data_IF_336614054585
#
_entry.id   IF_336614054585
#
_cell.length_a   1.000
_cell.length_b   1.000
_cell.length_c   1.000
_cell.angle_alpha   90.00
_cell.angle_beta   90.00
_cell.angle_gamma   90.00
#
_symmetry.space_group_name_H-M   'P 1'
#
loop_
_entity.id
_entity.type
_entity.pdbx_description
1 polymer ?
#
# COMPACT_ATOMS: atom_id res chain seq x y z
N UNK A 1 -25.36 33.31 -29.61
CA UNK A 1 -24.96 33.14 -31.64
C UNK A 1 -24.16 32.07 -31.81
N UNK A 2 -24.81 30.93 -32.24
CA UNK A 2 -23.62 30.33 -32.78
C UNK A 2 -24.46 29.38 -34.20
N UNK A 3 -23.75 29.86 -35.12
CA UNK A 3 -24.70 28.94 -36.84
C UNK A 3 -23.96 27.39 -37.02
N UNK A 4 -24.84 26.86 -37.47
CA UNK A 4 -24.72 25.66 -37.53
C UNK A 4 -24.61 24.29 -36.55
N UNK A 5 -26.00 23.77 -36.74
CA UNK A 5 -26.01 21.80 -36.46
C UNK A 5 -26.00 21.65 -37.62
N UNK A 6 -25.08 20.15 -37.39
CA UNK A 6 -25.22 19.04 -38.59
C UNK A 6 -26.12 18.21 -38.15
N UNK A 7 -26.81 17.71 -39.18
CA UNK A 7 -27.98 17.00 -39.10
C UNK A 7 -27.55 15.22 -38.97
N UNK A 8 -29.23 14.22 -39.18
CA UNK A 8 -29.32 13.16 -38.65
C UNK A 8 -29.72 13.06 -37.97
N UNK A 9 -30.81 12.14 -37.19
CA UNK A 9 -31.82 11.29 -38.02
C UNK A 9 -33.25 11.77 -38.00
N UNK A 10 -33.98 11.75 -38.91
CA UNK A 10 -35.61 11.86 -38.79
C UNK A 10 -35.74 10.96 -40.05
N UNK A 11 -36.61 9.96 -39.74
CA UNK A 11 -37.25 8.90 -40.23
C UNK A 11 -37.47 7.41 -39.35
N UNK A 12 -39.00 7.25 -38.84
CA UNK A 12 -39.76 6.58 -39.47
C UNK A 12 -41.20 7.02 -38.78
N UNK A 13 -41.81 7.78 -39.89
CA UNK A 13 -43.60 7.73 -39.81
C UNK A 13 -43.79 7.65 -41.16
N UNK A 14 -44.84 6.96 -41.08
CA UNK A 14 -45.82 6.58 -42.22
C UNK A 14 -47.11 6.01 -42.08
N UNK A 15 -48.26 6.39 -42.71
CA UNK A 15 -49.54 6.54 -41.33
C UNK A 15 -50.79 5.44 -41.74
N UNK A 16 -51.28 5.72 -40.69
CA UNK A 16 -52.79 4.75 -40.39
C UNK A 16 -54.00 5.42 -41.50
N UNK A 17 -54.69 3.96 -42.23
CA UNK A 17 -56.00 4.52 -43.14
C UNK A 17 -56.82 4.45 -42.72
N UNK A 18 -58.02 5.51 -42.79
CA UNK A 18 -59.03 5.55 -42.51
C UNK A 18 -59.81 4.78 -43.53
N UNK A 19 -60.87 3.67 -42.45
CA UNK A 19 -62.11 3.29 -43.58
C UNK A 19 -63.28 3.53 -42.40
N UNK A 20 -64.41 4.10 -42.88
CA UNK A 20 -65.81 4.11 -42.10
C UNK A 20 -66.26 2.81 -42.67
N UNK A 21 -66.93 1.54 -41.83
CA UNK A 21 -67.91 1.44 -42.69
C UNK A 21 -69.02 1.74 -40.95
N UNK A 22 -70.42 1.69 -41.27
CA UNK A 22 -71.05 1.48 -39.83
C UNK A 22 -71.61 0.48 -40.05
N UNK A 23 -72.46 -0.30 -38.53
CA UNK A 23 -72.63 -1.66 -38.41
C UNK A 23 -73.92 -0.79 -36.85
N UNK A 24 -75.11 -2.12 -36.13
CA UNK A 24 -75.90 -0.65 -35.92
C UNK A 24 -76.13 -0.76 -34.17
N UNK A 25 -76.60 0.20 -34.02
CA UNK A 25 -77.26 0.12 -32.17
C UNK A 25 -77.73 -1.34 -31.38
N UNK A 26 -77.15 -1.77 -30.64
CA UNK A 26 -77.74 -2.36 -29.67
C UNK A 26 -78.12 -1.82 -28.19
N UNK A 27 -79.48 -2.02 -27.57
CA UNK A 27 -79.91 -1.72 -26.55
C UNK A 27 -78.77 -1.19 -25.70
N UNK A 28 -79.77 -0.26 -24.76
CA UNK A 28 -79.45 0.14 -23.25
C UNK A 28 -79.53 -0.69 -22.21
N UNK A 29 -78.55 -1.04 -21.57
CA UNK A 29 -78.89 -2.19 -20.58
C UNK A 29 -78.46 -0.81 -19.49
N UNK A 30 -79.20 -1.17 -18.61
CA UNK A 30 -79.07 -0.66 -17.05
C UNK A 30 -77.99 -0.97 -16.32
N UNK A 31 -76.99 -0.03 -15.92
CA UNK A 31 -75.91 -0.43 -15.51
C UNK A 31 -76.30 -0.03 -13.79
N UNK A 32 -76.69 -0.53 -13.03
CA UNK A 32 -76.91 -0.46 -11.69
C UNK A 32 -75.81 -0.04 -11.25
N UNK A 33 -75.82 1.21 -10.29
CA UNK A 33 -74.86 2.14 -9.55
C UNK A 33 -74.20 1.51 -8.75
N UNK A 34 -72.93 0.28 -8.83
CA UNK A 34 -72.41 -0.59 -7.88
C UNK A 34 -70.60 -0.91 -8.54
N UNK A 35 -70.31 0.73 -8.96
CA UNK A 35 -68.76 0.77 -8.51
C UNK A 35 -68.43 1.94 -8.15
N UNK A 36 -68.84 2.48 -6.95
CA UNK A 36 -67.62 3.58 -6.27
C UNK A 36 -66.19 3.16 -6.51
N UNK A 37 -65.59 3.59 -7.64
CA UNK A 37 -63.92 3.64 -7.50
C UNK A 37 -63.48 3.76 -6.39
N UNK A 38 -62.90 2.61 -5.35
CA UNK A 38 -62.25 2.80 -4.34
C UNK A 38 -61.22 3.59 -4.63
N UNK A 39 -61.00 4.41 -3.82
CA UNK A 39 -60.12 5.44 -4.24
C UNK A 39 -58.95 5.28 -3.95
N UNK A 40 -58.22 4.56 -4.64
CA UNK A 40 -56.66 4.18 -4.15
C UNK A 40 -55.92 4.87 -3.58
N UNK A 41 -55.57 4.61 -2.09
CA UNK A 41 -54.94 5.73 -1.31
C UNK A 41 -53.53 6.32 -1.67
N UNK A 42 -53.08 7.29 -1.79
CA UNK A 42 -52.14 8.01 -2.44
C UNK A 42 -50.77 7.31 -1.50
N UNK A 43 -49.97 7.45 -2.14
CA UNK A 43 -48.72 6.89 -1.84
C UNK A 43 -47.94 7.89 -1.29
N UNK A 44 -46.89 7.74 -0.28
CA UNK A 44 -46.24 8.40 0.49
C UNK A 44 -44.86 8.44 0.44
N UNK A 45 -44.33 9.58 0.58
CA UNK A 45 -42.60 9.73 -0.17
C UNK A 45 -42.16 10.25 1.78
N UNK A 46 -41.43 9.69 2.43
CA UNK A 46 -40.31 10.05 3.61
C UNK A 46 -39.58 10.72 2.83
N UNK A 47 -39.22 11.82 2.75
CA UNK A 47 -38.03 12.45 2.36
C UNK A 47 -36.80 12.88 3.32
N UNK A 48 -35.99 11.88 3.72
CA UNK A 48 -35.31 12.53 4.59
C UNK A 48 -34.08 13.51 3.76
N UNK A 49 -34.06 14.55 4.92
CA UNK A 49 -33.14 15.74 4.12
C UNK A 49 -31.99 16.35 5.77
N UNK A 50 -31.00 16.80 4.94
CA UNK A 50 -30.39 17.26 6.20
C UNK A 50 -28.86 17.32 5.03
N UNK A 51 -27.65 17.67 5.82
CA UNK A 51 -26.15 17.34 5.56
C UNK A 51 -25.86 16.12 5.34
N UNK A 52 -25.06 15.58 4.39
CA UNK A 52 -24.03 14.46 4.26
C UNK A 52 -23.38 14.55 5.99
N UNK A 53 -23.20 13.33 6.30
CA UNK A 53 -22.88 12.88 7.97
C UNK A 53 -23.36 13.53 9.46
N UNK A 54 -25.48 14.19 8.67
CA UNK A 54 -25.85 14.89 9.64
C UNK A 54 -27.11 13.28 10.09
N UNK A 55 -26.51 12.35 9.61
CA UNK A 55 -27.43 10.95 10.40
C UNK A 55 -28.50 10.74 9.18
N UNK A 56 -28.19 11.12 8.36
CA UNK A 56 -29.41 11.04 7.11
C UNK A 56 -29.28 9.51 6.95
N UNK A 57 -28.42 8.57 7.13
CA UNK A 57 -28.81 7.30 6.27
C UNK A 57 -28.93 6.09 7.90
N UNK A 58 -28.62 6.59 8.65
CA UNK A 58 -28.84 6.27 9.84
C UNK A 58 -30.82 6.10 9.90
N UNK A 59 -31.19 7.45 9.84
CA UNK A 59 -32.68 7.28 9.65
C UNK A 59 -33.26 6.83 8.53
N UNK A 60 -32.97 7.19 7.59
CA UNK A 60 -33.36 6.73 6.18
C UNK A 60 -33.38 4.81 6.96
N UNK A 61 -32.38 4.13 7.35
CA UNK A 61 -32.11 2.54 7.75
C UNK A 61 -33.42 2.72 9.06
N UNK A 62 -34.05 3.29 9.79
CA UNK A 62 -34.91 2.85 10.32
C UNK A 62 -36.09 3.16 10.22
N UNK A 63 -35.96 4.06 8.93
CA UNK A 63 -37.43 4.24 8.28
C UNK A 63 -37.50 3.00 7.74
N UNK A 64 -36.77 2.42 6.71
CA UNK A 64 -36.93 0.99 6.50
C UNK A 64 -37.08 -0.14 7.28
N UNK A 65 -36.72 -0.05 8.19
CA UNK A 65 -36.86 -0.93 9.12
C UNK A 65 -38.31 -1.38 9.69
N UNK A 66 -38.41 -0.02 9.90
CA UNK A 66 -40.68 0.12 9.77
C UNK A 66 -41.12 -0.53 8.32
N UNK A 67 -41.22 -0.93 7.52
CA UNK A 67 -41.23 -1.44 6.35
C UNK A 67 -41.94 -0.30 5.34
N UNK A 68 -40.43 1.09 4.97
CA UNK A 68 -40.60 2.22 4.12
C UNK A 68 -40.06 1.13 2.98
N UNK A 69 -40.13 1.30 1.62
CA UNK A 69 -39.60 0.41 0.62
C UNK A 69 -38.21 1.59 0.57
N UNK A 70 -37.15 1.06 -0.18
CA UNK A 70 -35.84 1.63 -0.75
C UNK A 70 -35.80 1.67 -1.85
N UNK A 71 -34.59 2.60 -2.66
CA UNK A 71 -34.87 2.13 -3.72
C UNK A 71 -34.04 0.71 -4.53
N UNK A 72 -34.49 0.36 -5.79
CA UNK A 72 -33.99 -0.59 -5.90
C UNK A 72 -32.49 -0.52 -5.89
N UNK A 73 -31.62 0.72 -6.35
CA UNK A 73 -30.28 1.07 -6.75
C UNK A 73 -29.73 1.31 -5.96
N UNK A 74 -29.06 0.99 -4.88
CA UNK A 74 -28.43 2.05 -3.48
C UNK A 74 -27.00 1.83 -4.28
N UNK A 75 -26.00 3.08 -3.94
CA UNK A 75 -24.76 2.84 -3.60
C UNK A 75 -24.39 2.22 -2.56
N UNK A 76 -25.35 1.43 -1.67
CA UNK A 76 -24.39 0.38 -1.04
C UNK A 76 -23.47 0.71 -0.15
N UNK A 77 -22.53 0.14 0.50
CA UNK A 77 -21.49 -0.28 1.35
C UNK A 77 -20.36 0.71 1.08
N UNK A 78 -19.19 1.28 1.31
CA UNK A 78 -17.69 1.72 1.12
C UNK A 78 -17.02 2.20 2.54
N UNK A 79 -15.85 1.95 2.21
CA UNK A 79 -14.77 2.20 3.56
C UNK A 79 -15.03 3.48 4.19
N UNK A 80 -15.82 4.49 4.16
CA UNK A 80 -16.60 5.77 4.69
C UNK A 80 -17.27 5.60 5.54
N UNK A 81 -18.71 4.22 5.23
CA UNK A 81 -19.69 3.92 5.36
C UNK A 81 -19.91 2.59 5.52
N UNK A 82 -19.24 1.80 6.28
CA UNK A 82 -19.63 0.20 6.42
C UNK A 82 -21.15 -0.62 5.98
N UNK A 83 -21.60 0.33 6.65
CA UNK A 83 -23.22 -0.09 7.09
C UNK A 83 -24.23 0.51 5.68
N UNK A 84 -23.27 1.38 4.79
CA UNK A 84 -24.51 1.24 3.53
C UNK A 84 -24.95 2.65 3.18
N UNK A 85 -24.81 2.94 2.12
CA UNK A 85 -25.65 4.25 1.52
C UNK A 85 -26.94 4.24 1.21
N UNK A 86 -27.83 4.65 1.21
CA UNK A 86 -29.49 4.37 0.98
C UNK A 86 -30.17 4.84 -0.17
N UNK A 87 -28.93 5.85 -0.95
CA UNK A 87 -28.83 6.58 -1.74
C UNK A 87 -29.20 5.79 -3.30
N UNK A 88 -30.29 6.74 -3.66
CA UNK A 88 -30.66 6.01 -5.53
C UNK A 88 -29.37 6.58 -6.35
N UNK A 89 -28.37 5.52 -6.90
CA UNK A 89 -27.22 5.69 -7.57
C UNK A 89 -27.82 6.57 -9.06
N UNK A 90 -28.64 6.18 -9.68
CA UNK A 90 -29.02 7.28 -10.73
C UNK A 90 -29.31 8.62 -10.94
N UNK A 91 -30.10 8.35 -9.42
CA UNK A 91 -30.42 9.76 -8.94
C UNK A 91 -29.72 10.85 -8.78
N UNK A 92 -28.88 10.45 -7.55
CA UNK A 92 -27.37 10.65 -7.57
C UNK A 92 -26.35 11.28 -8.70
N UNK A 93 -26.29 10.24 -9.53
CA UNK A 93 -25.36 10.70 -11.24
C UNK A 93 -26.55 12.29 -11.90
N UNK A 94 -28.01 11.54 -12.18
CA UNK A 94 -28.81 12.68 -12.39
C UNK A 94 -28.23 14.41 -12.06
N UNK A 95 -28.45 14.30 -10.12
CA UNK A 95 -27.94 15.60 -9.71
C UNK A 95 -26.62 16.07 -10.18
N UNK A 96 -26.02 15.17 -10.30
CA UNK A 96 -24.29 15.74 -10.34
C UNK A 96 -24.10 16.51 -11.70
N UNK A 97 -24.91 15.88 -13.43
CA UNK A 97 -25.46 16.27 -14.30
C UNK A 97 -26.14 17.56 -14.41
N UNK A 98 -27.00 17.56 -13.26
CA UNK A 98 -28.15 19.20 -13.67
C UNK A 98 -27.31 19.62 -12.93
N UNK A 99 -26.65 19.99 -11.78
CA UNK A 99 -25.76 20.75 -10.77
C UNK A 99 -24.50 21.32 -12.20
N UNK A 100 -23.68 20.36 -12.52
CA UNK A 100 -22.76 20.38 -13.19
C UNK A 100 -23.38 20.88 -14.40
N UNK A 101 -24.33 21.29 -15.31
CA UNK A 101 -24.85 22.05 -16.46
C UNK A 101 -25.38 23.85 -15.81
N UNK A 102 -25.06 23.88 -14.48
CA UNK A 102 -25.78 25.00 -14.03
C UNK A 102 -24.29 25.49 -13.66
N UNK A 103 -23.34 25.20 -13.63
CA UNK A 103 -22.02 26.00 -13.35
C UNK A 103 -21.95 25.60 -11.93
N UNK A 104 -22.75 24.40 -11.26
CA UNK A 104 -22.70 24.46 -10.06
C UNK A 104 -22.10 22.85 -9.39
N UNK A 105 -21.71 22.34 -8.13
CA UNK A 105 -21.61 20.62 -7.36
C UNK A 105 -22.03 20.80 -6.58
N UNK A 106 -21.79 19.37 -6.19
CA UNK A 106 -22.75 18.73 -4.80
C UNK A 106 -22.15 19.76 -3.43
N UNK A 107 -21.33 20.35 -3.84
CA UNK A 107 -20.16 20.82 -2.67
C UNK A 107 -20.03 22.84 -2.75
N UNK A 108 -20.93 22.92 -3.84
CA UNK A 108 -21.09 24.65 -3.81
C UNK A 108 -21.98 25.20 -2.87
N UNK A 109 -21.26 25.88 -1.73
CA UNK A 109 -22.17 26.47 -0.86
C UNK A 109 -23.38 28.02 -1.45
N UNK A 110 -22.86 27.79 -2.46
CA UNK A 110 -23.92 29.11 -2.73
C UNK A 110 -25.12 28.62 -3.29
N UNK A 111 -26.00 30.04 -3.56
CA UNK A 111 -27.68 29.44 -3.77
C UNK A 111 -27.76 28.65 -5.08
N UNK A 112 -28.41 27.80 -5.35
CA UNK A 112 -28.83 27.02 -6.13
C UNK A 112 -30.05 27.07 -6.76
N UNK A 113 -31.21 27.91 -7.91
CA UNK A 113 -32.04 27.95 -8.77
C UNK A 113 -32.00 27.15 -9.78
N UNK A 114 -33.09 25.89 -9.67
CA UNK A 114 -33.30 25.09 -10.87
C UNK A 114 -33.81 25.90 -12.31
N UNK A 115 -34.64 27.23 -12.30
CA UNK A 115 -34.70 27.73 -13.55
C UNK A 115 -33.76 28.52 -13.55
N UNK A 116 -32.21 28.74 -13.26
CA UNK A 116 -31.16 28.90 -13.67
C UNK A 116 -30.75 28.24 -15.51
N UNK A 117 -31.25 26.81 -15.23
CA UNK A 117 -30.67 25.69 -16.11
C UNK A 117 -31.48 26.04 -18.11
N UNK A 118 -32.67 27.57 -17.49
CA UNK A 118 -33.37 27.39 -18.60
C UNK A 118 -34.66 26.41 -19.30
N UNK A 119 -35.92 27.10 -18.90
CA UNK A 119 -37.04 25.98 -18.82
C UNK A 119 -37.02 24.50 -20.04
N UNK A 120 -36.18 24.32 -20.83
CA UNK A 120 -36.23 22.96 -21.24
C UNK A 120 -35.40 21.91 -20.83
N UNK A 121 -34.09 22.87 -20.61
CA UNK A 121 -33.36 21.78 -19.63
C UNK A 121 -34.43 21.05 -18.20
N UNK A 122 -35.03 22.33 -16.88
CA UNK A 122 -35.38 21.86 -16.34
C UNK A 122 -36.87 20.86 -16.56
N UNK A 123 -37.35 21.35 -17.63
CA UNK A 123 -38.58 20.16 -17.88
C UNK A 123 -38.14 18.66 -18.08
N UNK A 124 -36.51 19.02 -18.87
CA UNK A 124 -35.89 17.65 -18.92
C UNK A 124 -35.95 16.92 -17.90
N UNK A 125 -35.00 17.56 -16.63
CA UNK A 125 -34.79 16.84 -15.83
C UNK A 125 -36.42 16.29 -14.75
N UNK A 126 -36.93 17.60 -14.44
CA UNK A 126 -37.89 16.96 -13.67
C UNK A 126 -38.65 15.67 -14.31
N UNK A 127 -38.69 14.94 -15.76
CA UNK A 127 -39.64 14.28 -16.78
C UNK A 127 -38.39 13.03 -16.05
N UNK A 128 -37.01 13.19 -16.09
CA UNK A 128 -36.10 12.06 -16.02
C UNK A 128 -36.07 11.75 -14.08
N UNK A 129 -35.92 12.90 -13.43
CA UNK A 129 -36.36 12.39 -12.01
C UNK A 129 -37.73 11.60 -11.70
N UNK A 130 -38.35 11.95 -12.66
CA UNK A 130 -40.09 11.25 -12.21
C UNK A 130 -40.30 9.82 -12.72
N UNK A 131 -39.42 9.52 -13.45
CA UNK A 131 -39.08 8.20 -14.31
C UNK A 131 -38.38 7.73 -13.41
N UNK A 132 -37.33 8.43 -13.15
CA UNK A 132 -36.47 7.06 -12.09
C UNK A 132 -37.36 7.14 -10.73
N UNK A 133 -38.12 7.81 -10.04
CA UNK A 133 -38.65 7.83 -8.64
C UNK A 133 -39.54 6.59 -9.03
N UNK A 134 -40.15 6.46 -10.24
CA UNK A 134 -41.22 5.28 -10.91
C UNK A 134 -40.51 4.25 -10.65
N UNK A 135 -39.32 3.96 -11.90
CA UNK A 135 -38.40 2.74 -11.56
C UNK A 135 -37.82 2.30 -10.62
N UNK A 136 -37.40 3.40 -9.35
CA UNK A 136 -36.45 3.03 -7.87
C UNK A 136 -37.44 2.15 -6.97
N UNK A 137 -38.91 3.00 -7.03
CA UNK A 137 -39.68 2.61 -6.18
C UNK A 137 -40.94 1.96 -6.19
N UNK A 138 -41.42 2.03 -7.76
CA UNK A 138 -42.41 1.08 -8.26
C UNK A 138 -43.87 1.55 -7.61
N UNK A 139 -44.95 0.72 -7.36
CA UNK A 139 -45.60 1.26 -6.61
C UNK A 139 -46.52 1.20 -5.29
N UNK A 140 -45.21 0.96 -4.50
CA UNK A 140 -44.77 1.25 -3.08
C UNK A 140 -45.43 1.93 -2.94
N UNK A 141 -46.50 1.80 -1.68
CA UNK A 141 -47.50 2.75 -1.25
C UNK A 141 -47.09 3.52 -0.09
N UNK A 142 -45.61 2.96 0.58
CA UNK A 142 -44.79 3.79 1.65
C UNK A 142 -43.44 3.66 0.82
N UNK A 143 -42.64 4.80 0.83
CA UNK A 143 -41.19 4.72 0.10
C UNK A 143 -40.47 5.89 1.02
N UNK A 144 -38.78 5.58 1.41
CA UNK A 144 -38.29 6.59 1.55
C UNK A 144 -37.13 6.90 0.86
N UNK A 145 -37.07 8.57 0.56
CA UNK A 145 -36.11 8.59 -0.61
C UNK A 145 -34.93 9.87 0.43
N UNK A 146 -33.78 9.41 0.50
CA UNK A 146 -32.61 10.12 1.00
C UNK A 146 -31.63 10.68 -0.28
N UNK A 147 -31.48 11.48 -0.33
CA UNK A 147 -30.37 11.85 -1.10
C UNK A 147 -29.59 13.18 -1.22
N UNK A 148 -28.77 13.31 0.13
CA UNK A 148 -28.75 14.60 0.68
C UNK A 148 -28.77 15.67 -0.33
N UNK A 149 -28.37 15.97 -1.10
CA UNK A 149 -28.62 17.29 -2.12
C UNK A 149 -30.12 17.76 -2.51
N UNK A 150 -30.54 16.85 -2.73
CA UNK A 150 -32.49 17.70 -2.35
C UNK A 150 -32.68 18.39 -1.38
N UNK A 151 -31.81 18.43 -0.17
CA UNK A 151 -32.00 19.22 0.79
C UNK A 151 -32.23 20.86 -0.10
N UNK A 152 -31.39 20.83 -0.88
CA UNK A 152 -30.81 22.19 -1.65
C UNK A 152 -31.75 22.58 -3.10
N UNK A 153 -32.82 21.24 -2.81
CA UNK A 153 -33.57 22.17 -3.96
C UNK A 153 -35.35 21.20 -4.02
N UNK A 154 -35.27 21.09 -2.67
CA UNK A 154 -36.43 20.42 -2.02
C UNK A 154 -38.17 20.83 -2.78
N UNK A 155 -37.89 22.27 -3.61
CA UNK A 155 -39.08 22.59 -4.27
C UNK A 155 -39.58 21.91 -5.31
N UNK A 156 -38.57 21.51 -5.90
CA UNK A 156 -38.38 21.00 -7.38
C UNK A 156 -38.68 19.44 -7.33
N UNK A 157 -38.72 18.66 -6.21
CA UNK A 157 -38.98 17.28 -5.54
C UNK A 157 -40.22 17.27 -5.26
N UNK A 158 -41.36 18.69 -4.73
CA UNK A 158 -41.85 18.50 -4.20
C UNK A 158 -43.10 18.72 -5.40
N UNK A 159 -42.95 19.46 -6.18
CA UNK A 159 -43.83 19.82 -7.40
C UNK A 159 -43.19 18.25 -8.44
N UNK A 160 -42.68 17.30 -8.59
CA UNK A 160 -42.60 15.96 -9.21
C UNK A 160 -43.47 15.24 -8.76
N UNK A 161 -43.42 14.90 -7.35
CA UNK A 161 -43.67 13.92 -6.55
C UNK A 161 -45.45 14.08 -6.14
N UNK A 162 -45.95 15.89 -6.18
CA UNK A 162 -47.05 16.54 -6.42
C UNK A 162 -48.10 15.82 -7.74
N UNK A 163 -47.13 16.07 -9.16
CA UNK A 163 -47.77 15.43 -10.40
C UNK A 163 -47.50 14.28 -9.89
N UNK A 164 -46.60 13.51 -9.46
CA UNK A 164 -47.18 12.18 -9.18
C UNK A 164 -48.49 11.47 -8.53
N UNK A 165 -49.01 12.51 -7.87
CA UNK A 165 -50.04 12.06 -6.91
C UNK A 165 -49.43 11.49 -5.37
N UNK A 166 -47.98 11.79 -5.36
CA UNK A 166 -47.24 11.52 -3.89
C UNK A 166 -47.73 12.38 -2.77
N UNK A 167 -48.07 11.53 -1.80
CA UNK A 167 -47.91 12.51 -0.48
C UNK A 167 -46.38 13.10 0.16
N UNK A 168 -46.09 13.77 0.36
CA UNK A 168 -44.53 13.67 0.47
C UNK A 168 -44.80 14.56 2.43
N UNK A 169 -43.78 13.82 3.52
CA UNK A 169 -43.65 14.12 4.32
C UNK A 169 -41.69 14.13 4.47
N UNK A 170 -41.62 15.06 5.23
CA UNK A 170 -39.95 15.63 5.52
C UNK A 170 -39.72 15.20 7.04
N UNK A 171 -38.68 14.49 6.62
CA UNK A 171 -37.66 14.07 7.86
C UNK A 171 -36.09 14.71 8.20
N UNK A 172 -36.17 16.12 8.70
CA UNK A 172 -35.38 17.09 8.82
C UNK A 172 -34.12 16.30 9.50
N UNK A 173 -32.89 16.23 9.53
CA UNK A 173 -31.98 15.47 10.34
C UNK A 173 -30.73 16.58 10.38
N UNK A 174 -30.13 17.13 11.74
CA UNK A 174 -29.37 18.07 12.48
C UNK A 174 -28.44 16.73 13.27
N UNK A 175 -27.38 17.24 13.11
CA UNK A 175 -26.14 16.76 14.12
C UNK A 175 -25.07 17.85 14.44
N UNK A 176 -24.46 17.56 15.50
CA UNK A 176 -23.68 19.01 15.79
C UNK A 176 -22.84 19.21 14.83
N UNK A 177 -22.42 20.31 14.16
CA UNK A 177 -21.69 21.16 13.06
C UNK A 177 -20.14 20.51 13.30
N UNK A 178 -19.71 20.46 14.63
CA UNK A 178 -18.28 19.98 14.89
C UNK A 178 -18.01 18.50 14.70
N UNK A 179 -18.89 18.04 15.11
CA UNK A 179 -19.24 16.23 14.36
C UNK A 179 -18.95 16.34 13.10
N UNK A 180 -20.00 16.59 12.07
CA UNK A 180 -20.38 16.65 11.13
C UNK A 180 -18.71 17.06 10.13
N UNK A 181 -18.22 18.12 10.79
CA UNK A 181 -16.75 18.62 10.07
C UNK A 181 -16.02 17.60 10.53
N UNK A 182 -15.32 17.14 11.29
CA UNK A 182 -14.61 16.51 11.72
C UNK A 182 -14.46 14.99 10.79
N UNK A 183 -15.75 14.36 10.48
CA UNK A 183 -16.14 13.33 9.74
C UNK A 183 -15.50 13.85 8.43
N UNK A 184 -15.98 15.15 7.93
CA UNK A 184 -15.74 15.61 6.55
C UNK A 184 -13.75 15.64 6.29
N UNK A 185 -13.22 16.30 7.10
CA UNK A 185 -11.93 16.08 7.65
C UNK A 185 -11.08 15.27 7.12
N UNK A 186 -11.80 14.17 8.03
CA UNK A 186 -11.50 12.59 7.85
C UNK A 186 -11.53 11.84 6.43
N UNK A 187 -12.23 12.73 5.86
CA UNK A 187 -12.03 12.03 4.31
C UNK A 187 -11.34 12.57 3.05
N UNK A 188 -10.65 13.84 3.80
CA UNK A 188 -9.28 14.10 3.17
C UNK A 188 -10.08 14.88 1.95
N UNK A 189 -11.43 15.80 2.21
CA UNK A 189 -11.80 16.09 0.98
C UNK A 189 -12.10 17.74 1.10
N UNK A 190 -12.52 18.45 2.77
CA UNK A 190 -12.84 19.75 2.53
C UNK A 190 -11.75 20.44 4.04
N UNK A 191 -11.87 21.49 4.51
CA UNK A 191 -11.38 22.23 5.21
C UNK A 191 -12.57 22.59 6.24
N UNK A 192 -12.07 22.93 7.69
CA UNK A 192 -13.23 22.83 8.59
C UNK A 192 -14.08 24.42 8.59
N UNK A 193 -13.65 25.87 7.99
CA UNK A 193 -14.74 26.45 7.43
C UNK A 193 -15.30 26.19 6.07
N UNK A 194 -15.00 25.09 5.25
CA UNK A 194 -15.89 25.11 4.31
C UNK A 194 -16.80 24.07 4.43
N UNK A 195 -16.49 22.90 5.10
CA UNK A 195 -17.22 21.92 5.64
C UNK A 195 -18.51 22.90 6.49
N UNK A 196 -17.91 23.88 7.24
CA UNK A 196 -19.30 24.68 8.12
C UNK A 196 -20.20 25.52 7.09
N UNK A 197 -19.55 25.91 6.21
CA UNK A 197 -20.61 27.09 5.29
C UNK A 197 -21.41 25.91 4.45
N UNK A 198 -20.88 24.38 4.06
CA UNK A 198 -21.62 23.23 3.09
C UNK A 198 -22.69 23.33 4.22
N UNK A 199 -22.14 22.80 5.31
CA UNK A 199 -23.25 22.31 6.55
C UNK A 199 -24.52 23.27 6.50
N UNK A 200 -24.26 24.62 6.43
CA UNK A 200 -25.56 26.02 6.73
C UNK A 200 -25.71 25.79 5.69
N UNK A 201 -25.64 25.86 4.52
CA UNK A 201 -26.15 26.04 3.12
C UNK A 201 -27.78 24.57 3.12
N UNK A 202 -27.28 23.43 3.54
CA UNK A 202 -27.84 22.59 3.26
C UNK A 202 -28.87 22.41 4.32
N UNK A 203 -28.75 22.79 5.73
CA UNK A 203 -30.33 22.68 6.69
C UNK A 203 -30.79 24.38 7.40
N UNK A 204 -29.99 24.96 6.56
CA UNK A 204 -30.98 26.33 5.75
C UNK A 204 -32.01 26.19 4.71
N UNK A 205 -31.40 25.53 3.70
CA UNK A 205 -32.81 25.37 2.21
C UNK A 205 -33.60 24.05 2.34
N UNK A 206 -33.19 23.64 3.66
CA UNK A 206 -33.88 22.36 3.86
C UNK A 206 -35.08 22.49 4.40
N UNK A 207 -34.61 23.40 5.85
CA UNK A 207 -35.79 23.92 6.70
C UNK A 207 -36.47 24.72 5.62
N UNK A 208 -36.33 26.14 5.43
CA UNK A 208 -37.06 27.03 4.47
C UNK A 208 -37.86 26.21 3.74
N UNK A 209 -37.49 25.56 2.84
CA UNK A 209 -38.33 25.21 1.78
C UNK A 209 -39.58 23.87 2.24
N UNK A 210 -39.30 23.61 3.17
CA UNK A 210 -40.21 22.68 4.06
C UNK A 210 -41.24 23.18 5.24
N UNK A 211 -41.09 24.54 5.52
CA UNK A 211 -42.18 25.47 5.68
C UNK A 211 -43.81 25.55 5.31
N UNK A 212 -44.24 24.99 6.31
CA UNK A 212 -46.08 24.90 5.88
C UNK A 212 -46.17 23.10 5.84
N UNK A 213 -45.76 22.59 5.54
CA UNK A 213 -45.67 20.70 4.98
C UNK A 213 -45.22 20.58 6.33
N UNK A 214 -45.97 18.63 6.25
CA UNK A 214 -46.10 18.23 7.27
C UNK A 214 -44.47 17.79 7.66
N UNK A 215 -43.56 17.66 8.77
CA UNK A 215 -42.26 17.72 8.96
C UNK A 215 -41.68 17.69 10.10
N UNK A 216 -40.67 16.99 10.48
CA UNK A 216 -40.22 16.66 11.54
C UNK A 216 -38.89 17.04 11.40
N UNK A 217 -38.21 17.14 12.89
CA UNK A 217 -36.85 17.33 13.74
C UNK A 217 -36.49 16.35 14.19
N UNK A 218 -35.19 15.91 14.13
CA UNK A 218 -34.64 14.71 14.52
C UNK A 218 -33.06 15.03 14.62
N UNK A 219 -32.33 15.49 15.99
CA UNK A 219 -30.91 15.01 15.91
C UNK A 219 -30.65 13.61 15.94
N UNK A 220 -29.13 13.53 15.42
CA UNK A 220 -28.36 12.21 15.61
C UNK A 220 -28.70 11.97 16.70
N UNK A 221 -27.68 12.94 17.71
CA UNK A 221 -27.51 12.75 19.09
C UNK A 221 -28.82 12.19 19.65
N UNK A 222 -29.87 12.40 20.04
CA UNK A 222 -31.57 11.93 20.61
C UNK A 222 -31.42 10.51 19.22
N UNK A 223 -31.31 10.65 17.96
CA UNK A 223 -31.73 9.55 17.71
C UNK A 223 -30.42 7.66 18.33
N UNK A 224 -29.31 8.33 18.75
CA UNK A 224 -28.65 7.69 19.32
C UNK A 224 -29.05 7.21 20.79
N UNK A 225 -29.29 7.89 21.35
CA UNK A 225 -29.41 7.85 22.95
C UNK A 225 -31.13 7.54 23.29
N UNK A 226 -31.89 7.65 22.44
CA UNK A 226 -32.87 7.58 22.56
C UNK A 226 -34.17 7.46 21.30
N UNK A 227 -33.58 6.32 20.83
CA UNK A 227 -34.50 5.86 18.96
C UNK A 227 -35.82 5.90 19.59
N UNK A 228 -36.05 5.21 20.06
CA UNK A 228 -37.61 4.89 20.73
C UNK A 228 -38.42 6.10 20.53
N UNK A 229 -37.86 7.42 20.86
CA UNK A 229 -38.78 8.55 20.93
C UNK A 229 -38.72 9.29 20.08
N UNK A 230 -37.63 9.23 19.26
CA UNK A 230 -37.42 10.20 17.92
C UNK A 230 -38.44 9.53 16.90
N UNK A 231 -38.84 7.74 16.85
CA UNK A 231 -39.65 7.45 15.73
C UNK A 231 -41.26 7.80 16.62
N UNK A 232 -41.15 7.45 17.71
CA UNK A 232 -42.87 8.08 18.15
C UNK A 232 -43.26 9.36 18.15
N UNK A 233 -42.17 10.13 18.07
CA UNK A 233 -42.77 11.69 17.57
C UNK A 233 -42.61 11.57 15.82
N UNK A 234 -42.12 11.26 15.11
CA UNK A 234 -41.87 10.42 13.81
C UNK A 234 -43.10 9.98 13.43
N UNK A 235 -44.01 9.27 13.85
CA UNK A 235 -44.97 8.67 13.87
C UNK A 235 -46.31 9.72 13.89
N UNK A 236 -46.09 10.09 14.93
CA UNK A 236 -46.69 11.29 15.47
C UNK A 236 -47.12 12.71 14.68
N UNK A 237 -46.17 13.30 14.44
CA UNK A 237 -45.85 14.85 13.72
C UNK A 237 -46.50 14.62 12.38
N UNK A 238 -45.65 13.17 11.55
CA UNK A 238 -45.97 12.90 10.09
C UNK A 238 -47.23 12.22 10.49
N UNK A 239 -47.98 11.86 11.28
CA UNK A 239 -49.35 10.98 11.00
C UNK A 239 -49.32 9.50 9.92
N UNK A 240 -47.76 8.75 9.81
CA UNK A 240 -47.77 7.54 9.75
C UNK A 240 -48.00 6.22 9.94
N UNK A 241 -48.76 5.58 9.00
CA UNK A 241 -49.11 4.65 9.63
C UNK A 241 -47.67 3.22 8.77
N UNK A 242 -47.23 2.62 10.06
CA UNK A 242 -46.15 1.79 9.62
C UNK A 242 -46.41 0.89 8.98
N UNK A 243 -45.85 0.17 8.25
CA UNK A 243 -46.21 -1.14 7.25
C UNK A 243 -45.83 -2.59 8.45
N UNK A 244 -44.68 -2.10 9.13
CA UNK A 244 -44.06 -2.62 10.23
C UNK A 244 -44.58 -2.15 11.44
N UNK A 245 -45.16 -2.59 12.70
CA UNK A 245 -45.28 -1.88 13.91
C UNK A 245 -43.86 -1.78 14.53
N UNK A 246 -43.99 -0.80 15.24
CA UNK A 246 -42.60 -0.28 16.20
C UNK A 246 -41.83 -1.36 17.14
N UNK A 247 -43.12 -2.42 17.43
CA UNK A 247 -42.71 -3.19 18.86
C UNK A 247 -42.12 -4.23 17.61
N UNK A 248 -42.63 -4.77 16.65
CA UNK A 248 -41.81 -5.65 15.76
C UNK A 248 -40.34 -5.42 15.02
N UNK A 249 -40.41 -4.13 14.82
CA UNK A 249 -39.08 -3.92 14.67
C UNK A 249 -37.70 -3.44 15.79
N UNK A 250 -38.40 -3.27 17.08
CA UNK A 250 -37.88 -3.03 18.23
C UNK A 250 -35.94 -3.43 18.30
N UNK A 251 -36.00 -4.97 17.94
CA UNK A 251 -35.06 -5.02 18.31
C UNK A 251 -34.19 -5.01 17.07
N UNK A 252 -34.30 -4.79 15.77
CA UNK A 252 -33.37 -4.32 14.69
C UNK A 252 -33.33 -2.61 14.61
N UNK A 253 -33.96 -2.19 15.46
CA UNK A 253 -34.24 -0.97 15.61
C UNK A 253 -32.73 -0.30 16.99
N UNK A 254 -32.75 -1.25 18.18
CA UNK A 254 -31.72 -1.16 18.90
C UNK A 254 -30.60 -1.51 18.54
N UNK A 255 -30.22 -2.11 17.80
CA UNK A 255 -28.80 -2.96 17.06
C UNK A 255 -28.37 -1.90 16.32
N UNK A 256 -29.34 -1.54 15.35
CA UNK A 256 -29.01 -0.42 14.30
C UNK A 256 -28.17 1.26 15.12
N UNK A 257 -29.02 1.66 16.57
CA UNK A 257 -28.50 2.81 16.81
C UNK A 257 -27.76 2.69 18.26
N UNK A 258 -27.35 1.22 18.19
CA UNK A 258 -25.88 0.89 18.97
C UNK A 258 -24.91 1.85 19.38
N UNK A 259 -24.44 2.57 20.56
CA UNK A 259 -23.45 3.26 20.27
C UNK A 259 -22.18 2.98 19.61
N UNK A 260 -21.76 1.95 19.22
CA UNK A 260 -20.76 1.09 18.41
C UNK A 260 -20.32 2.13 16.98
N UNK A 261 -21.67 2.45 16.63
CA UNK A 261 -21.44 3.39 15.58
C UNK A 261 -21.31 4.45 15.24
N UNK A 262 -21.33 4.98 16.56
CA UNK A 262 -20.84 6.73 16.69
C UNK A 262 -19.03 6.93 16.53
N UNK A 263 -19.12 7.72 15.42
CA UNK A 263 -17.50 7.88 15.45
C UNK A 263 -16.93 9.52 15.50
N UNK A 264 -17.62 10.42 15.66
CA UNK A 264 -18.01 11.37 16.50
C UNK A 264 -18.42 11.95 17.11
N UNK A 265 -18.02 12.70 18.46
CA UNK A 265 -19.30 12.89 19.50
C UNK A 265 -18.65 14.69 19.58
N UNK A 266 -19.53 15.88 19.75
CA UNK A 266 -19.37 16.76 20.01
C UNK A 266 -20.51 17.43 21.16
N UNK A 267 -20.27 18.32 22.00
CA UNK A 267 -21.62 18.95 22.53
C UNK A 267 -21.69 20.17 22.23
N UNK A 268 -22.89 20.60 22.75
CA UNK A 268 -23.14 21.67 22.80
C UNK A 268 -21.90 22.71 23.04
N UNK A 269 -21.84 22.54 24.19
CA UNK A 269 -21.24 23.60 25.05
C UNK A 269 -19.49 23.79 24.49
N UNK A 270 -19.32 22.68 23.69
CA UNK A 270 -17.73 22.53 22.46
C UNK A 270 -18.12 23.60 21.71
N UNK A 271 -18.88 23.76 21.34
CA UNK A 271 -19.09 24.55 19.50
C UNK A 271 -19.66 25.58 20.09
N UNK A 272 -20.28 26.20 20.71
CA UNK A 272 -20.25 27.48 21.88
C UNK A 272 -19.00 27.75 21.55
N UNK A 273 -18.16 27.10 22.57
CA UNK A 273 -16.65 27.50 23.25
C UNK A 273 -15.75 27.61 21.66
N UNK A 274 -16.03 27.04 20.98
CA UNK A 274 -15.75 27.19 19.62
C UNK A 274 -14.67 28.24 18.65
N UNK A 275 -14.30 28.97 18.78
CA UNK A 275 -13.79 30.46 18.53
C UNK A 275 -13.30 30.14 16.61
N UNK A 276 -13.24 29.54 16.51
CA UNK A 276 -13.08 29.40 14.81
C UNK A 276 -14.47 29.41 14.68
N UNK A 277 -15.69 28.84 15.18
CA UNK A 277 -17.10 28.65 14.42
C UNK A 277 -17.63 29.97 14.30
N UNK A 278 -17.98 30.35 13.30
CA UNK A 278 -18.92 31.39 12.74
C UNK A 278 -20.34 31.70 13.86
N UNK A 279 -20.80 32.84 14.16
CA UNK A 279 -22.07 33.21 14.91
C UNK A 279 -23.33 32.24 13.89
N UNK A 280 -23.19 32.28 12.81
CA UNK A 280 -24.18 31.93 11.56
C UNK A 280 -24.37 30.51 12.08
N UNK A 281 -23.42 29.32 12.10
CA UNK A 281 -23.33 28.22 12.30
C UNK A 281 -24.03 27.97 13.67
N UNK A 282 -23.36 28.40 14.46
CA UNK A 282 -23.72 28.34 15.70
C UNK A 282 -25.03 28.17 16.19
N UNK A 283 -25.61 29.89 15.47
CA UNK A 283 -27.65 30.29 15.72
C UNK A 283 -28.23 29.13 14.82
N UNK A 284 -27.73 28.93 13.79
CA UNK A 284 -28.47 27.54 12.95
C UNK A 284 -28.72 26.32 13.68
N UNK A 285 -27.21 25.80 13.83
CA UNK A 285 -28.00 24.80 14.95
C UNK A 285 -28.72 25.03 16.28
N UNK A 286 -28.25 26.11 17.02
CA UNK A 286 -29.16 26.33 18.22
C UNK A 286 -30.39 26.62 17.67
N UNK A 287 -30.73 27.27 16.73
CA UNK A 287 -32.34 27.43 15.86
C UNK A 287 -32.93 25.84 15.56
N UNK A 288 -32.19 24.94 14.78
CA UNK A 288 -32.70 23.99 14.84
C UNK A 288 -33.06 22.79 15.78
N UNK A 289 -32.07 22.82 17.02
CA UNK A 289 -32.37 21.82 18.39
C UNK A 289 -33.73 22.33 18.93
N UNK A 290 -34.31 23.87 19.01
CA UNK A 290 -35.48 24.52 19.30
C UNK A 290 -36.50 23.72 18.21
N UNK A 291 -36.52 24.02 17.32
CA UNK A 291 -37.62 23.05 15.87
C UNK A 291 -37.66 21.56 16.14
N UNK A 292 -36.75 21.10 16.92
CA UNK A 292 -36.60 19.69 17.25
C UNK A 292 -37.98 19.48 18.24
N UNK A 293 -37.96 20.65 18.82
CA UNK A 293 -39.22 20.67 20.43
C UNK A 293 -40.19 21.17 19.30
N UNK A 294 -40.52 22.51 18.58
CA UNK A 294 -41.68 22.76 17.99
C UNK A 294 -41.10 22.99 16.80
N UNK A 295 -41.88 22.07 15.85
CA UNK A 295 -41.86 22.23 14.42
C UNK A 295 -41.94 24.06 13.84
N UNK A 296 -43.06 24.77 14.62
CA UNK A 296 -43.34 26.01 14.31
C UNK A 296 -42.74 27.42 15.57
N UNK A 297 -41.62 26.69 15.82
CA UNK A 297 -41.02 28.13 16.95
C UNK A 297 -40.81 29.11 15.65
N UNK A 298 -41.81 30.21 16.07
CA UNK A 298 -41.32 31.76 15.20
C UNK A 298 -39.99 32.17 15.70
N UNK A 299 -39.45 31.91 17.04
CA UNK A 299 -38.62 32.99 17.09
C UNK A 299 -36.72 32.27 16.66
N UNK A 300 -36.88 30.74 16.29
CA UNK A 300 -36.06 29.80 15.73
C UNK A 300 -36.36 29.86 14.54
N UNK A 301 -37.40 30.05 13.61
CA UNK A 301 -37.55 30.60 11.98
C UNK A 301 -37.05 32.12 11.96
N UNK A 302 -37.16 32.95 12.82
CA UNK A 302 -36.52 34.25 12.28
C UNK A 302 -35.54 34.21 12.54
N UNK A 303 -34.56 33.53 13.70
CA UNK A 303 -33.50 33.40 13.24
C UNK A 303 -32.62 33.00 12.54
N UNK A 304 -33.31 31.58 11.93
CA UNK A 304 -32.91 31.00 10.34
C UNK A 304 -33.00 32.07 8.94
N UNK A 305 -33.72 32.72 9.21
CA UNK A 305 -34.14 33.83 8.04
C UNK A 305 -32.66 34.36 8.20
N UNK A 306 -32.90 35.59 9.45
CA UNK A 306 -31.94 35.92 9.51
C UNK A 306 -30.48 35.87 9.33
N UNK A 307 -30.22 34.99 9.45
CA UNK A 307 -28.93 34.08 8.99
C UNK A 307 -28.72 33.42 7.58
N UNK A 308 -29.85 33.57 7.27
CA UNK A 308 -30.27 32.78 5.27
C UNK A 308 -29.72 34.06 4.64
N UNK A 309 -30.51 34.87 4.72
CA UNK A 309 -30.25 36.33 4.40
C UNK A 309 -28.81 37.14 4.44
N UNK A 310 -28.41 37.19 5.45
CA UNK A 310 -26.70 37.75 5.65
C UNK A 310 -25.84 36.74 4.92
N UNK A 311 -26.21 35.26 5.21
CA UNK A 311 -25.39 34.36 3.86
C UNK A 311 -25.50 34.74 2.67
N UNK A 312 -26.72 34.70 2.33
CA UNK A 312 -27.03 34.88 0.81
C UNK A 312 -26.49 36.41 0.55
N UNK A 313 -26.89 37.56 1.39
CA UNK A 313 -26.32 38.69 0.95
C UNK A 313 -24.44 38.64 0.61
N UNK A 314 -23.43 37.39 1.29
CA UNK A 314 -22.34 37.40 1.12
C UNK A 314 -21.63 36.12 0.25
N UNK A 315 -22.37 35.46 -0.05
CA UNK A 315 -22.20 34.27 -0.78
C UNK A 315 -22.02 34.33 -2.23
N UNK A 316 -22.79 35.77 -3.05
CA UNK A 316 -22.21 36.29 -4.24
C UNK A 316 -20.67 36.71 -4.38
N UNK A 317 -20.77 37.45 -3.38
CA UNK A 317 -19.18 38.61 -3.37
C UNK A 317 -17.50 37.58 -3.34
N UNK A 318 -18.37 36.69 -2.35
CA UNK A 318 -17.14 35.47 -1.99
C UNK A 318 -17.19 34.14 -2.90
N UNK A 319 -18.13 33.76 -3.13
CA UNK A 319 -18.45 32.72 -4.27
C UNK A 319 -18.17 32.66 -5.32
N UNK A 320 -18.24 33.91 -5.84
CA UNK A 320 -18.27 34.40 -7.59
C UNK A 320 -16.19 34.58 -7.28
N UNK A 321 -15.49 34.93 -6.27
CA UNK A 321 -14.16 35.04 -6.13
C UNK A 321 -13.65 33.40 -6.19
N UNK A 322 -14.15 32.51 -5.36
CA UNK A 322 -13.63 31.88 -5.06
C UNK A 322 -14.11 30.25 -5.92
N UNK A 323 -15.51 29.79 -6.15
CA UNK A 323 -15.55 28.64 -6.70
C UNK A 323 -15.06 28.65 -8.25
N UNK A 324 -15.15 29.88 -9.11
CA UNK A 324 -14.26 29.41 -10.36
C UNK A 324 -12.69 28.96 -10.41
N UNK A 325 -12.09 29.44 -9.50
CA UNK A 325 -10.66 29.45 -8.71
C UNK A 325 -10.49 28.15 -8.43
N UNK A 326 -11.28 28.22 -7.44
CA UNK A 326 -10.85 26.51 -7.34
C UNK A 326 -11.30 25.36 -8.35
N UNK A 327 -12.39 25.42 -9.22
CA UNK A 327 -12.52 24.54 -10.24
C UNK A 327 -11.01 24.66 -11.31
N UNK A 328 -10.33 25.64 -11.45
CA UNK A 328 -8.83 25.76 -11.94
C UNK A 328 -8.23 24.84 -11.62
N UNK A 329 -8.06 25.44 -10.12
CA UNK A 329 -6.80 24.67 -9.44
C UNK A 329 -7.58 23.05 -9.82
N UNK A 330 -8.78 22.86 -9.42
CA UNK A 330 -9.08 21.19 -9.46
C UNK A 330 -8.37 20.81 -10.55
N UNK A 331 -9.06 21.13 -11.46
CA UNK A 331 -8.59 20.57 -13.61
C UNK A 331 -7.37 20.40 -13.44
N UNK A 332 -6.35 21.82 -12.92
CA UNK A 332 -4.66 21.59 -13.37
C UNK A 332 -4.45 20.78 -12.22
N UNK A 333 -4.89 20.40 -10.84
CA UNK A 333 -4.20 19.28 -9.97
C UNK A 333 -5.28 18.01 -10.23
N UNK A 334 -5.91 17.36 -11.23
CA UNK A 334 -6.14 16.54 -11.74
C UNK A 334 -5.48 15.92 -12.91
N UNK A 335 -4.67 17.12 -13.96
CA UNK A 335 -4.17 17.34 -14.95
C UNK A 335 -2.68 16.51 -14.30
N UNK A 336 -2.08 17.19 -13.42
CA UNK A 336 -1.07 16.66 -12.78
C UNK A 336 -0.91 15.27 -12.28
N UNK A 337 -2.02 15.02 -11.11
CA UNK A 337 -2.50 13.39 -11.17
C UNK A 337 -2.27 12.56 -12.38
N UNK A 338 -3.15 13.39 -13.31
CA UNK A 338 -3.23 12.03 -14.53
C UNK A 338 -1.64 11.93 -15.34
N UNK A 339 -0.88 12.97 -14.86
CA UNK A 339 1.22 12.81 -15.40
C UNK A 339 1.67 12.05 -14.72
N UNK A 340 1.56 12.48 -13.19
CA UNK A 340 2.27 11.52 -12.45
C UNK A 340 1.39 10.35 -12.68
N UNK A 341 0.43 9.50 -12.46
CA UNK A 341 0.04 8.37 -12.99
C UNK A 341 0.80 7.54 -14.06
N UNK A 342 0.54 8.09 -15.13
CA UNK A 342 0.86 7.94 -16.57
C UNK A 342 2.42 7.89 -16.52
N UNK A 343 3.27 8.84 -15.95
CA UNK A 343 4.89 8.90 -15.37
C UNK A 343 4.49 7.21 -14.40
N UNK A 344 4.34 7.31 -13.61
CA UNK A 344 4.29 5.97 -12.94
C UNK A 344 4.02 4.27 -13.38
N UNK A 345 2.74 4.73 -14.36
CA UNK A 345 2.85 3.21 -15.42
C UNK A 345 3.71 3.07 -16.31
N UNK A 346 4.80 3.87 -16.53
CA UNK A 346 5.56 4.17 -17.74
C UNK A 346 6.92 3.50 -17.26
N UNK A 347 7.19 3.79 -15.77
CA UNK A 347 8.58 3.24 -15.05
C UNK A 347 7.99 2.35 -14.45
N UNK A 348 7.13 1.59 -13.97
CA UNK A 348 6.61 0.78 -13.34
C UNK A 348 7.24 -0.66 -13.73
N UNK A 349 6.98 -1.10 -15.18
CA UNK A 349 7.65 -1.99 -15.77
C UNK A 349 9.58 -2.36 -15.75
N UNK A 350 10.15 -1.11 -15.84
CA UNK A 350 10.98 -1.39 -15.52
C UNK A 350 11.47 -1.58 -14.29
N UNK A 351 11.08 -0.57 -13.38
CA UNK A 351 11.28 -0.98 -12.01
C UNK A 351 10.86 -2.69 -11.63
N UNK A 352 9.88 -3.23 -12.38
CA UNK A 352 9.34 -4.73 -11.90
C UNK A 352 10.96 -5.78 -12.22
N UNK A 353 11.52 -5.12 -13.50
CA UNK A 353 12.46 -5.66 -14.01
C UNK A 353 13.49 -6.08 -13.38
N UNK A 354 13.80 -4.44 -13.02
CA UNK A 354 15.62 -4.67 -12.55
C UNK A 354 15.06 -5.09 -11.40
N UNK A 355 13.74 -4.36 -10.01
CA UNK A 355 14.16 -5.92 -9.05
C UNK A 355 13.39 -7.42 -9.66
N UNK A 356 13.30 -7.92 -10.66
CA UNK A 356 13.95 -9.40 -10.99
C UNK A 356 14.79 -9.74 -11.08
N UNK A 357 15.83 -8.71 -12.14
CA UNK A 357 17.64 -8.70 -12.33
C UNK A 357 18.13 -8.97 -10.57
N UNK A 358 17.36 -8.33 -10.15
CA UNK A 358 18.24 -8.07 -8.62
C UNK A 358 18.24 -9.24 -7.64
N UNK A 359 16.90 -9.98 -7.99
CA UNK A 359 16.58 -11.26 -6.95
C UNK A 359 17.30 -12.14 -7.84
N UNK A 360 17.51 -12.18 -9.26
CA UNK A 360 18.64 -13.38 -9.99
C UNK A 360 19.71 -13.31 -9.72
N UNK A 361 20.41 -12.10 -9.46
CA UNK A 361 21.80 -11.91 -9.43
C UNK A 361 21.98 -12.23 -7.64
N UNK A 362 21.29 -11.99 -7.09
CA UNK A 362 21.31 -12.62 -5.30
C UNK A 362 20.99 -13.86 -5.37
N UNK A 363 20.38 -14.92 -5.61
CA UNK A 363 20.22 -15.89 -6.17
C UNK A 363 21.29 -16.82 -6.77
N UNK A 364 22.53 -16.03 -7.84
CA UNK A 364 23.30 -16.58 -8.06
C UNK A 364 24.73 -16.39 -7.12
N UNK A 365 24.73 -15.30 -6.43
CA UNK A 365 25.33 -15.25 -5.30
C UNK A 365 25.42 -16.32 -4.16
N UNK A 366 24.28 -15.85 -3.72
CA UNK A 366 24.24 -17.69 -2.79
C UNK A 366 24.41 -18.60 -3.06
N UNK A 367 23.98 -19.07 -4.21
CA UNK A 367 24.63 -20.35 -4.99
C UNK A 367 26.26 -20.45 -5.23
N UNK A 368 26.33 -19.37 -5.57
CA UNK A 368 28.61 -19.38 -5.70
C UNK A 368 28.68 -18.95 -4.45
N UNK A 369 28.11 -19.03 -3.76
CA UNK A 369 28.89 -18.82 -1.72
C UNK A 369 28.63 -20.12 -1.71
N UNK A 370 28.04 -20.94 -1.76
CA UNK A 370 27.02 -22.13 -1.34
C UNK A 370 28.35 -22.67 -1.85
N UNK A 371 28.79 -22.84 -2.87
CA UNK A 371 29.61 -23.95 -3.86
C UNK A 371 31.44 -23.62 -3.36
N UNK A 372 31.37 -22.29 -2.66
CA UNK A 372 32.56 -22.05 -2.18
C UNK A 372 32.79 -22.58 -0.91
N UNK A 373 31.70 -22.38 -0.17
CA UNK A 373 32.24 -22.94 0.82
C UNK A 373 32.18 -24.93 1.14
N UNK A 374 31.58 -25.28 0.14
CA UNK A 374 31.71 -26.84 -0.56
C UNK A 374 33.54 -26.77 -0.74
N UNK A 375 33.74 -26.06 -1.77
CA UNK A 375 35.29 -26.34 -1.99
C UNK A 375 35.90 -26.31 -0.81
N UNK A 376 35.91 -25.19 -0.15
CA UNK A 376 36.54 -24.51 1.32
C UNK A 376 36.55 -25.91 1.84
N UNK A 377 35.36 -26.55 2.56
CA UNK A 377 35.12 -27.74 3.54
C UNK A 377 36.61 -28.81 3.03
N UNK A 378 35.92 -29.05 1.59
CA UNK A 378 37.02 -30.47 0.33
C UNK A 378 38.05 -30.05 0.31
N UNK A 379 38.76 -29.34 0.50
CA UNK A 379 40.10 -28.48 0.80
C UNK A 379 40.62 -28.77 1.86
N UNK A 380 39.88 -28.06 3.04
CA UNK A 380 40.22 -28.06 4.36
C UNK A 380 40.32 -29.93 4.65
N UNK A 381 39.63 -30.46 4.70
CA UNK A 381 39.62 -32.04 4.75
C UNK A 381 40.78 -33.28 3.84
N UNK A 382 40.51 -32.29 2.59
CA UNK A 382 42.13 -32.75 1.08
C UNK A 382 43.39 -32.40 2.45
N UNK A 383 43.77 -31.19 3.08
CA UNK A 383 44.69 -30.99 3.30
C UNK A 383 44.74 -31.38 5.12
N UNK A 384 43.89 -31.62 5.87
CA UNK A 384 43.85 -32.30 6.94
C UNK A 384 44.35 -33.50 6.53
N UNK A 385 43.68 -34.73 5.73
CA UNK A 385 44.45 -35.81 5.16
C UNK A 385 45.72 -36.25 4.89
N UNK A 386 46.56 -34.62 4.16
CA UNK A 386 48.05 -34.91 3.68
C UNK A 386 48.72 -34.17 4.82
N UNK A 387 48.36 -33.89 6.00
CA UNK A 387 48.97 -33.74 6.94
C UNK A 387 48.99 -34.69 8.03
N UNK A 388 47.98 -35.48 7.87
CA UNK A 388 47.89 -36.98 9.11
C UNK A 388 49.19 -37.84 8.02
N UNK A 389 48.87 -37.89 6.72
CA UNK A 389 49.62 -38.96 6.18
C UNK A 389 51.45 -37.97 6.53
N UNK A 390 51.70 -36.91 6.43
CA UNK A 390 52.91 -36.48 6.23
C UNK A 390 53.25 -36.91 7.73
N UNK A 391 52.53 -36.19 8.95
CA UNK A 391 52.67 -36.79 10.36
C UNK A 391 53.12 -38.61 10.88
N UNK A 392 52.20 -39.48 9.60
CA UNK A 392 52.63 -40.51 9.50
C UNK A 392 54.14 -41.22 8.98
N UNK A 393 54.29 -40.19 7.67
CA UNK A 393 55.55 -40.88 7.46
C UNK A 393 56.67 -40.33 8.37
N UNK A 394 56.54 -39.22 8.71
CA UNK A 394 57.96 -38.51 9.44
C UNK A 394 58.21 -38.96 10.30
N UNK A 395 57.02 -39.92 11.66
CA UNK A 395 56.40 -41.23 12.29
C UNK A 395 57.63 -42.09 12.20
N UNK A 396 57.51 -42.63 10.65
CA UNK A 396 58.18 -43.87 10.25
C UNK A 396 59.45 -43.70 10.02
N UNK A 397 59.98 -42.64 9.59
CA UNK A 397 61.22 -42.09 8.99
C UNK A 397 62.01 -42.09 10.56
N UNK A 398 61.75 -41.57 11.42
CA UNK A 398 62.19 -41.17 12.79
C UNK A 398 62.07 -42.75 13.33
N UNK A 399 61.32 -43.58 13.28
CA UNK A 399 61.60 -45.05 13.55
C UNK A 399 62.79 -45.43 12.91
N UNK A 400 62.54 -45.56 11.84
CA UNK A 400 63.84 -45.75 10.96
C UNK A 400 64.63 -45.52 11.17
N UNK A 401 65.29 -44.07 11.29
CA UNK A 401 66.29 -43.94 11.58
C UNK A 401 67.27 -43.95 13.11
N UNK A 402 65.87 -43.80 14.08
CA UNK A 402 66.67 -44.53 15.24
C UNK A 402 66.77 -46.18 14.93
N UNK A 403 66.40 -46.97 14.67
CA UNK A 403 66.65 -48.23 14.12
C UNK A 403 67.76 -48.50 13.51
N UNK A 404 68.77 -47.84 12.27
CA UNK A 404 69.46 -47.41 11.55
C UNK A 404 70.65 -47.14 12.71
N UNK A 405 70.04 -45.92 13.43
CA UNK A 405 71.47 -45.34 14.65
C UNK A 405 71.30 -47.25 15.29
N UNK A 406 70.72 -47.94 15.62
CA UNK A 406 70.88 -48.80 16.63
C UNK A 406 71.75 -49.97 16.22
N UNK A 407 71.44 -50.14 15.06
CA UNK A 407 72.19 -51.03 14.20
C UNK A 407 73.76 -50.72 13.82
N UNK A 408 73.91 -49.46 13.12
CA UNK A 408 75.44 -48.72 13.14
C UNK A 408 76.10 -49.04 14.24
N UNK A 409 75.14 -48.79 15.82
CA UNK A 409 75.95 -48.63 17.17
C UNK A 409 76.37 -50.29 17.12
N UNK A 410 75.29 -51.26 16.81
CA UNK A 410 76.09 -52.86 16.80
C UNK A 410 76.82 -53.13 16.09
N UNK A 411 77.13 -52.27 14.93
CA UNK A 411 78.16 -52.82 13.84
C UNK A 411 79.59 -52.13 14.42
N UNK A 412 79.41 -50.89 14.87
CA UNK A 412 80.55 -50.21 15.39
C UNK A 412 81.15 -51.15 16.55
N UNK A 413 80.61 -51.79 17.21
CA UNK A 413 81.07 -52.46 18.46
C UNK A 413 81.34 -53.94 17.95
N UNK A 414 80.85 -54.37 16.73
CA UNK A 414 82.01 -55.27 16.19
C UNK A 414 83.11 -55.04 15.32
N UNK A 415 82.92 -54.15 14.96
CA UNK A 415 84.32 -53.42 14.27
C UNK A 415 85.39 -53.08 15.45
N UNK A 416 84.98 -52.57 16.33
CA UNK A 416 85.97 -52.28 17.37
C UNK A 416 86.54 -53.46 17.96
N UNK A 417 85.90 -54.73 17.99
CA UNK A 417 85.84 -56.07 18.51
C UNK A 417 86.80 -56.70 17.80
N UNK A 418 86.78 -56.64 16.47
CA UNK A 418 87.64 -56.99 14.74
C UNK A 418 89.04 -56.83 15.37
N UNK A 419 89.15 -55.12 14.94
CA UNK A 419 90.46 -54.61 14.95
C UNK A 419 91.40 -54.83 15.97
N UNK A 420 90.26 -54.82 17.41
CA UNK A 420 90.99 -55.20 18.54
C UNK A 420 91.63 -56.36 18.61
N UNK A 421 91.55 -57.30 17.52
CA UNK A 421 91.52 -58.57 17.07
C UNK A 421 92.42 -58.50 16.57
N UNK A 422 92.60 -57.62 15.13
CA UNK A 422 93.59 -57.63 14.45
C UNK A 422 94.92 -56.85 14.72
N UNK A 423 94.40 -56.09 15.74
CA UNK A 423 96.24 -55.40 16.39
C UNK A 423 96.88 -56.57 17.07
N UNK A 424 96.10 -57.34 17.77
CA UNK A 424 96.80 -58.35 18.66
C UNK A 424 97.78 -59.60 17.32
N UNK A 425 96.88 -59.90 16.29
CA UNK A 425 97.59 -60.52 14.96
C UNK A 425 98.94 -60.04 14.77
N UNK A 426 98.55 -58.65 14.11
CA UNK A 426 99.40 -57.47 13.78
C UNK A 426 100.74 -57.46 14.44
N UNK A 427 100.84 -57.57 16.09
CA UNK A 427 102.06 -58.07 17.37
C UNK A 427 102.71 -58.84 16.99
N UNK A 428 101.91 -60.28 16.78
CA UNK A 428 102.28 -61.21 16.48
C UNK A 428 103.29 -61.35 14.82
N UNK A 429 102.65 -61.30 13.87
CA UNK A 429 103.10 -61.08 12.97
C UNK A 429 104.30 -59.95 12.77
N UNK A 430 104.64 -58.77 13.49
CA UNK A 430 105.99 -57.61 13.58
C UNK A 430 106.92 -58.30 14.47
N UNK A 431 106.56 -59.25 15.39
CA UNK A 431 107.43 -59.97 15.89
C UNK A 431 108.73 -60.91 15.01
N UNK A 432 107.32 -62.03 14.32
CA UNK A 432 108.27 -63.04 12.93
C UNK A 432 109.26 -62.19 12.27
N UNK A 433 108.44 -61.07 12.06
CA UNK A 433 109.41 -59.96 10.79
C UNK A 433 110.69 -59.75 11.39
N UNK A 434 110.53 -59.18 12.72
CA UNK A 434 111.84 -58.45 13.21
C UNK A 434 113.16 -60.37 13.34
N UNK A 435 112.20 -60.79 13.57
CA UNK A 435 113.37 -62.60 13.74
C UNK A 435 113.79 -62.43 11.97
N UNK A 436 113.33 -61.92 11.40
CA UNK A 436 113.86 -62.15 9.66
C UNK A 436 114.64 -61.31 9.49
N UNK A 437 114.77 -60.35 9.99
CA UNK A 437 115.55 -58.96 9.39
C UNK A 437 117.01 -59.31 10.11
N UNK A 438 116.78 -59.53 11.17
CA UNK A 438 118.30 -60.02 12.15
C UNK A 438 119.19 -61.04 11.14
N UNK A 439 118.90 -62.21 11.04
CA UNK A 439 119.03 -63.44 9.61
C UNK A 439 119.82 -62.60 8.24
N UNK A 440 118.99 -61.27 8.05
CA UNK A 440 119.97 -60.89 6.85
C UNK A 440 121.08 -59.86 6.74
N UNK A 441 121.03 -59.34 8.09
CA UNK A 441 122.32 -58.24 8.68
C UNK A 441 123.50 -59.05 8.85
N UNK A 442 123.52 -60.19 9.37
CA UNK A 442 124.13 -61.50 9.33
C UNK A 442 125.31 -61.49 8.31
N UNK A 443 124.20 -62.18 6.98
CA UNK A 443 124.85 -62.33 5.48
C UNK A 443 125.53 -60.97 5.24
N UNK A 444 125.06 -59.82 5.33
CA UNK A 444 125.80 -58.56 4.19
C UNK A 444 127.04 -58.00 5.22
N UNK A 445 126.94 -58.42 6.30
CA UNK A 445 128.66 -58.19 7.20
C UNK A 445 129.58 -58.96 6.59
N UNK A 446 129.53 -60.20 6.50
CA UNK A 446 130.73 -60.91 5.74
C UNK A 446 130.49 -60.55 4.26
N UNK A 447 129.63 -60.00 3.17
CA UNK A 447 129.60 -59.52 1.61
C UNK A 447 131.17 -58.28 1.79
N UNK A 448 130.92 -57.72 2.72
CA UNK A 448 132.12 -56.07 2.61
C UNK A 448 133.35 -56.17 2.75
N UNK A 449 133.61 -57.22 3.47
CA UNK A 449 135.39 -57.79 3.87
C UNK A 449 135.84 -57.96 2.71
N UNK A 450 134.89 -58.60 2.08
CA UNK A 450 135.98 -59.48 0.58
C UNK A 450 136.41 -58.28 -0.46
N UNK A 451 134.92 -57.03 -0.25
CA UNK A 451 135.28 -55.95 -1.54
C UNK A 451 136.73 -55.02 -1.11
N UNK A 452 136.99 -54.62 0.18
CA UNK A 452 138.12 -53.75 0.86
C UNK A 452 139.40 -54.56 -0.14
N UNK A 453 139.82 -55.81 -0.12
CA UNK A 453 141.02 -56.46 -0.56
C UNK A 453 141.31 -56.68 -2.07
N UNK A 454 140.27 -55.31 -2.70
CA UNK A 454 140.78 -55.72 -3.93
C UNK A 454 141.24 -54.23 -4.33
N UNK A 455 140.98 -52.81 -3.79
CA UNK A 455 141.38 -51.72 -3.80
C UNK A 455 142.74 -51.63 -3.65
N UNK A 456 143.85 -52.60 -2.77
CA UNK A 456 145.05 -52.27 -2.40
C UNK A 456 146.10 -52.73 -3.67
N UNK A 457 145.96 -53.35 -4.90
CA UNK A 457 146.64 -53.65 -5.65
C UNK A 457 146.48 -52.63 -6.47
N UNK A 458 146.12 -51.47 -6.79
CA UNK A 458 145.58 -50.62 -8.01
C UNK A 458 146.73 -49.84 -8.10
N UNK A 459 147.00 -49.10 -6.67
CA UNK A 459 147.74 -47.66 -6.58
C UNK A 459 149.42 -47.70 -6.87
N UNK A 460 149.80 -48.92 -7.02
CA UNK A 460 151.62 -48.92 -6.76
C UNK A 460 151.78 -48.97 -8.44
N UNK A 461 151.12 -48.59 -8.86
CA UNK A 461 151.16 -48.63 -10.84
C UNK A 461 151.95 -47.34 -11.38
N UNK A 462 151.34 -46.52 -10.84
CA UNK A 462 151.21 -45.14 -11.93
C UNK A 462 152.41 -44.02 -11.42
N UNK A 463 153.23 -43.79 -10.49
CA UNK A 463 153.75 -42.85 -10.40
C UNK A 463 155.19 -43.04 -10.67
N UNK A 464 155.70 -44.12 -11.21
CA UNK A 464 157.33 -44.26 -11.57
C UNK A 464 157.47 -43.41 -13.07
N UNK A 465 156.36 -42.98 -13.56
CA UNK A 465 156.95 -42.48 -14.70
C UNK A 465 157.50 -40.87 -15.28
N UNK A 466 157.85 -40.11 -14.61
CA UNK A 466 157.80 -38.62 -13.95
C UNK A 466 159.34 -37.88 -13.95
N UNK A 467 159.97 -38.81 -14.12
CA UNK A 467 161.08 -38.79 -14.58
C UNK A 467 161.61 -37.97 -16.03
N UNK A 468 162.48 -37.53 -15.55
CA UNK A 468 163.53 -37.27 -17.38
C UNK A 468 163.45 -36.27 -18.90
N UNK A 469 162.42 -35.35 -18.39
CA UNK A 469 162.17 -35.28 -20.00
C UNK A 469 162.73 -33.12 -20.15
N UNK A 470 163.37 -32.22 -19.51
CA UNK A 470 163.63 -30.96 -20.03
C UNK A 470 164.74 -30.50 -20.01
N UNK A 471 166.21 -30.74 -19.71
CA UNK A 471 167.71 -30.49 -19.79
C UNK A 471 167.63 -30.10 -21.44
N UNK A 472 167.84 -29.09 -22.34
CA UNK A 472 168.13 -28.49 -23.66
C UNK A 472 167.32 -28.40 -24.99
N UNK A 473 166.99 -26.88 -24.86
CA UNK A 473 166.74 -26.12 -25.95
C UNK A 473 166.48 -24.57 -25.89
N UNK A 474 168.15 -23.60 -26.24
CA UNK A 474 168.28 -22.91 -26.60
C UNK A 474 167.60 -21.55 -27.91
N UNK A 475 168.18 -20.41 -27.23
CA UNK A 475 168.91 -19.22 -28.13
C UNK A 475 168.03 -18.84 -29.45
N UNK A 476 168.22 -17.53 -29.78
CA UNK A 476 168.20 -16.31 -30.34
C UNK A 476 166.24 -15.94 -31.40
N UNK A 477 166.09 -14.85 -31.77
CA UNK A 477 166.66 -13.62 -31.14
C UNK A 477 165.58 -12.90 -31.48
N UNK A 478 164.38 -11.45 -30.80
CA UNK A 478 164.54 -10.49 -31.35
C UNK A 478 165.06 -9.73 -29.46
#
# INVERSE_FOLDING_TARGET
MNKHPSGENLQDAVPAPENAQKRPAKARAETTPADAKKSTARRTCIMVLGMHRSGTSALTRAISLLGAELPKNMLGANPTNPAGHWEPVRLMELHDRMLGEAGSSWDDWRSFDPNDLGAARLRFYKAEIARLIDEEYGSAPLFVMKEPRISRFVPLYAEILESMRVDVRYVLTERNPLAVIASLEKRGSFTYAFSALLWLRHELEAECATRGKPRVFLSYENMIDGWRSGVERMTETLQIEWPRPINDAQTALSTHFSAAHQHHVASRARLEADQRMTKWVKDTYSALMALERNPNDATATAQLDAVRDAFDCASPVFGEAFFPEMRVRSVMDAEKRAQLQHLVAIQAPEIDRQTAELERLRREIENRDADIAKLRDSRLTEAEALNADWDRKERATKAREAELIAEAGRSTRLASEAESQAQLLKKELEALTADQRRLILERDQALSEKQRALEDLNVVHRSYMWRLTSLFRTKTKV
#
